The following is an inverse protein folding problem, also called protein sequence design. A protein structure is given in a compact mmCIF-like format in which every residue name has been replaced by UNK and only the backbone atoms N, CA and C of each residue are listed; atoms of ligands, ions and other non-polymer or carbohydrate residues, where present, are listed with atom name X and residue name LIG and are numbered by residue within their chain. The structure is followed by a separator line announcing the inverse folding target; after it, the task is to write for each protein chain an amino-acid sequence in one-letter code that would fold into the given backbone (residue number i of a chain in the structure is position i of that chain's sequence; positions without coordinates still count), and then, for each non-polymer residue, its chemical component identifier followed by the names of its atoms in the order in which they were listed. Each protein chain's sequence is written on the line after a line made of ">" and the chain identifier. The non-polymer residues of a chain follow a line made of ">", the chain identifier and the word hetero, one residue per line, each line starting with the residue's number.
data_IF_841722155181
#
_entry.id   IF_841722155181
#
_cell.length_a   1.000
_cell.length_b   1.000
_cell.length_c   1.000
_cell.angle_alpha   90.00
_cell.angle_beta   90.00
_cell.angle_gamma   90.00
#
_symmetry.space_group_name_H-M   'P 1'
#
loop_
_entity.id
_entity.type
_entity.pdbx_description
1 polymer ?
#
# COMPACT_ATOMS: atom_id res chain seq x y z
N UNK A 1 -2.89 20.01 -5.55
CA UNK A 1 -3.32 19.40 -5.60
C UNK A 1 -3.08 18.09 -4.65
N UNK A 2 -4.73 17.60 -4.13
CA UNK A 2 -4.63 17.11 -3.21
C UNK A 2 -4.67 15.95 -2.93
N UNK A 3 -5.11 14.75 -4.17
CA UNK A 3 -4.98 13.27 -4.20
C UNK A 3 -3.57 13.00 -4.03
N UNK A 4 -2.57 13.76 -5.00
CA UNK A 4 -1.52 13.28 -4.79
C UNK A 4 -0.81 13.17 -3.45
N UNK A 5 -0.56 14.41 -3.40
CA UNK A 5 -0.33 14.80 -1.96
C UNK A 5 -0.85 13.65 -0.89
N UNK A 6 -2.31 13.24 -0.84
CA UNK A 6 -2.95 12.19 -0.02
C UNK A 6 -2.23 10.85 0.08
N UNK A 7 -2.10 10.86 -1.04
CA UNK A 7 -0.69 8.97 -1.72
C UNK A 7 0.24 9.01 -1.16
N UNK A 8 0.47 10.00 -1.38
CA UNK A 8 2.16 10.51 -0.63
C UNK A 8 2.25 10.37 0.75
N UNK A 9 1.62 10.90 1.45
CA UNK A 9 1.25 10.86 3.11
C UNK A 9 0.96 9.82 3.77
N UNK A 10 -0.21 9.17 2.62
CA UNK A 10 -0.68 7.81 2.94
C UNK A 10 -0.67 6.87 1.66
N UNK A 11 0.67 5.72 1.51
CA UNK A 11 0.21 5.14 0.34
C UNK A 11 -0.20 4.04 0.28
N UNK A 12 -0.86 3.33 -0.54
CA UNK A 12 -1.58 1.92 -0.66
C UNK A 12 -3.46 2.34 -0.42
N UNK A 13 -4.01 3.90 -0.53
CA UNK A 13 -5.23 3.65 -0.26
C UNK A 13 -5.56 2.97 -1.56
N UNK A 14 -6.77 2.55 -1.20
CA UNK A 14 -7.56 2.08 -2.17
C UNK A 14 -9.01 3.12 -2.94
N UNK A 15 -9.57 2.66 -4.01
CA UNK A 15 -10.41 3.69 -4.82
C UNK A 15 -11.53 4.12 -4.11
N UNK A 16 -12.26 3.44 -3.05
CA UNK A 16 -13.52 4.11 -2.29
C UNK A 16 -12.89 4.62 -1.27
N UNK A 17 -11.70 4.22 -0.61
CA UNK A 17 -11.08 5.25 0.20
C UNK A 17 -10.88 6.09 0.30
N UNK A 18 -10.22 7.04 -0.91
CA UNK A 18 -9.74 7.79 -1.33
C UNK A 18 -10.90 8.86 -1.44
N UNK A 19 -12.26 8.65 -2.44
CA UNK A 19 -13.95 8.71 -2.42
C UNK A 19 -13.96 9.15 -0.86
N UNK A 20 -14.31 8.83 -0.15
CA UNK A 20 -14.46 8.77 1.44
C UNK A 20 -13.53 9.93 1.63
N UNK A 21 -12.71 9.76 2.15
CA UNK A 21 -11.56 10.54 2.52
C UNK A 21 -11.59 12.00 2.20
N UNK A 22 -11.45 12.14 0.50
CA UNK A 22 -11.12 13.27 0.01
C UNK A 22 -12.61 13.79 -0.19
N UNK A 23 -13.90 13.51 0.26
CA UNK A 23 -15.51 14.03 -0.37
C UNK A 23 -15.41 13.88 -1.57
N UNK A 24 -15.30 13.30 -2.60
CA UNK A 24 -14.52 13.40 -3.61
C UNK A 24 -16.11 12.51 -4.68
N UNK A 25 -16.28 13.06 -5.87
CA UNK A 25 -17.23 12.36 -6.49
C UNK A 25 -16.44 11.43 -7.34
N UNK A 26 -17.24 10.00 -7.28
CA UNK A 26 -16.59 9.14 -8.14
C UNK A 26 -16.00 9.47 -9.37
N UNK A 27 -16.70 10.07 -10.36
CA UNK A 27 -16.40 10.27 -11.45
C UNK A 27 -14.94 11.28 -11.77
N UNK A 28 -14.99 12.39 -10.91
CA UNK A 28 -14.22 13.29 -10.62
C UNK A 28 -12.64 12.43 -9.92
N UNK A 29 -12.96 11.64 -9.36
CA UNK A 29 -11.56 11.02 -8.64
C UNK A 29 -10.96 10.00 -9.56
N UNK A 30 -11.62 9.19 -10.55
CA UNK A 30 -11.39 8.37 -11.34
C UNK A 30 -10.42 9.58 -12.61
N UNK A 31 -11.24 10.54 -12.94
CA UNK A 31 -10.67 11.16 -13.89
C UNK A 31 -9.30 12.14 -13.22
N UNK A 32 -9.33 11.84 -12.02
CA UNK A 32 -7.79 12.87 -11.55
C UNK A 32 -6.67 11.25 -11.58
N UNK A 33 -7.13 10.11 -11.41
CA UNK A 33 -6.86 9.17 -10.61
C UNK A 33 -5.88 8.45 -12.27
N UNK A 34 -6.72 8.53 -13.28
CA UNK A 34 -6.21 8.49 -14.03
C UNK A 34 -4.97 9.07 -15.15
N UNK A 35 -5.75 10.76 -14.71
CA UNK A 35 -4.37 11.44 -15.17
C UNK A 35 -2.95 11.38 -14.50
N UNK A 36 -3.23 11.14 -13.37
CA UNK A 36 -1.94 10.96 -12.43
C UNK A 36 -1.24 9.81 -12.58
N UNK A 37 -1.81 8.61 -13.48
CA UNK A 37 -1.20 7.14 -13.49
C UNK A 37 -0.83 7.80 -14.90
N UNK A 38 -1.65 8.03 -16.17
CA UNK A 38 -1.05 8.75 -16.88
C UNK A 38 0.35 9.29 -17.18
N UNK A 39 0.68 10.33 -16.25
CA UNK A 39 1.62 11.49 -15.92
C UNK A 39 2.16 10.65 -15.25
N UNK A 40 2.19 9.80 -14.59
CA UNK A 40 3.62 8.92 -14.06
C UNK A 40 3.86 9.50 -12.81
N UNK A 41 2.81 10.21 -11.57
CA UNK A 41 2.84 10.38 -10.60
C UNK A 41 2.19 9.56 -9.36
N UNK A 42 1.91 8.40 -10.12
CA UNK A 42 1.27 7.39 -8.88
C UNK A 42 0.58 6.12 -10.00
N UNK A 43 0.98 4.74 -9.50
CA UNK A 43 0.58 3.64 -9.68
C UNK A 43 -0.16 2.98 -8.81
N UNK A 44 -0.66 1.65 -9.60
CA UNK A 44 -1.80 0.70 -8.89
C UNK A 44 -0.41 -0.44 -8.52
N UNK A 45 -0.89 -1.08 -7.73
CA UNK A 45 -0.51 -2.78 -7.24
C UNK A 45 -1.49 -3.40 -6.70
N UNK A 46 -1.37 -4.82 -7.47
CA UNK A 46 -1.83 -5.78 -6.77
C UNK A 46 -3.18 -6.33 -7.22
N UNK A 47 -4.14 -7.13 -6.98
CA UNK A 47 -5.57 -7.44 -7.51
C UNK A 47 -6.46 -6.73 -6.83
N UNK A 48 -5.93 -6.29 -5.65
CA UNK A 48 -7.11 -5.11 -5.46
C UNK A 48 -6.27 -3.79 -5.34
N UNK A 49 -6.67 -3.38 -6.85
CA UNK A 49 -6.17 -2.11 -6.84
C UNK A 49 -5.54 -0.95 -5.55
N UNK A 50 -4.40 -1.22 -5.18
CA UNK A 50 -4.04 0.17 -4.11
C UNK A 50 -3.10 0.98 -5.11
N UNK A 51 -3.21 2.49 -4.84
CA UNK A 51 -2.60 3.49 -5.23
C UNK A 51 -1.27 3.95 -4.45
N UNK A 52 -0.28 4.08 -5.05
CA UNK A 52 1.26 4.43 -4.82
C UNK A 52 2.04 5.74 -6.04
N UNK A 53 2.70 6.74 -5.09
CA UNK A 53 3.51 7.53 -5.76
C UNK A 53 4.41 6.80 -6.80
N UNK A 54 4.52 7.01 -7.57
CA UNK A 54 5.44 6.77 -8.64
C UNK A 54 6.83 7.26 -8.36
N UNK A 55 7.30 7.82 -7.44
CA UNK A 55 8.46 7.59 -6.53
C UNK A 55 8.54 6.65 -5.80
N UNK A 56 7.61 5.66 -4.67
CA UNK A 56 7.96 4.47 -4.38
C UNK A 56 8.40 3.61 -5.41
N UNK A 57 9.63 2.77 -4.66
CA UNK A 57 9.74 1.59 -5.44
C UNK A 57 8.63 0.55 -5.08
N UNK A 58 8.83 -0.57 -6.06
CA UNK A 58 7.81 -1.18 -6.33
C UNK A 58 8.08 -2.45 -5.20
N UNK A 59 9.18 -2.47 -4.19
CA UNK A 59 9.65 -3.68 -3.79
C UNK A 59 8.57 -2.67 -2.25
N UNK A 60 8.60 -1.79 -1.63
CA UNK A 60 8.22 -0.74 -0.68
C UNK A 60 7.06 -0.95 -0.58
N UNK A 61 6.15 -0.91 -2.28
CA UNK A 61 4.96 -0.53 -2.39
C UNK A 61 4.19 -2.02 -1.92
N UNK A 62 4.95 -3.46 -2.23
CA UNK A 62 4.70 -4.83 -2.38
C UNK A 62 4.41 -4.46 -0.89
N UNK A 63 5.71 -4.25 0.12
CA UNK A 63 5.13 -4.08 1.37
C UNK A 63 4.17 -4.04 2.03
N UNK A 64 3.94 -2.84 1.88
CA UNK A 64 2.55 -1.80 2.17
C UNK A 64 1.89 -2.35 1.56
N UNK A 65 1.39 -3.11 0.72
CA UNK A 65 0.31 -3.41 -0.03
C UNK A 65 0.10 -4.86 1.08
N UNK A 66 1.23 -5.73 1.39
CA UNK A 66 0.81 -7.05 2.45
C UNK A 66 0.70 -6.04 3.39
N UNK A 67 1.48 -5.26 4.11
CA UNK A 67 0.69 -4.73 5.24
C UNK A 67 -0.88 -4.15 5.79
N UNK A 68 -1.07 -3.88 4.75
CA UNK A 68 -2.80 -3.66 4.31
C UNK A 68 -3.44 -4.33 3.86
N UNK A 69 -3.29 -5.47 3.21
CA UNK A 69 -4.40 -6.37 2.82
C UNK A 69 -4.23 -7.80 3.93
N UNK A 70 -2.78 -7.58 4.44
CA UNK A 70 -2.47 -8.79 5.49
C UNK A 70 -1.51 -9.88 4.36
N UNK A 71 -1.59 -10.99 4.95
CA UNK A 71 -0.48 -12.32 4.41
C UNK A 71 -1.21 -13.09 3.45
N UNK A 72 -2.57 -13.12 3.52
CA UNK A 72 -3.36 -13.61 2.37
C UNK A 72 -3.38 -12.92 1.11
N UNK A 73 -3.15 -11.89 0.92
CA UNK A 73 -2.33 -11.32 -0.34
C UNK A 73 -0.77 -11.75 -0.70
N UNK A 74 -0.10 -11.92 0.00
CA UNK A 74 1.35 -13.09 -0.81
C UNK A 74 1.65 -13.03 -1.92
N UNK A 75 0.45 -14.05 -2.75
CA UNK A 75 0.31 -14.05 -4.19
C UNK A 75 -0.43 -13.12 -4.84
N UNK A 76 -0.35 -11.88 -4.66
CA UNK A 76 -0.45 -10.54 -5.46
C UNK A 76 -0.14 -10.23 -5.75
N UNK A 77 1.53 -10.23 -5.02
CA UNK A 77 2.27 -9.36 -5.30
C UNK A 77 3.58 -9.58 -5.09
N UNK A 78 4.66 -9.25 -5.78
CA UNK A 78 6.31 -9.91 -5.75
C UNK A 78 7.08 -9.32 -4.74
N UNK A 79 7.18 -10.20 -3.67
CA UNK A 79 8.28 -10.17 -1.86
C UNK A 79 8.68 -10.94 -2.47
N UNK A 80 9.95 -10.78 -1.86
CA UNK A 80 10.89 -11.75 -1.47
C UNK A 80 10.65 -12.77 -0.23
N UNK A 81 10.68 -13.95 -0.58
CA UNK A 81 10.40 -14.93 0.37
C UNK A 81 11.54 -16.62 0.82
N UNK A 82 11.64 -16.47 2.13
CA UNK A 82 12.79 -17.11 2.85
C UNK A 82 12.50 -18.30 2.98
N UNK A 83 12.11 -19.65 2.14
CA UNK A 83 11.21 -20.80 2.22
C UNK A 83 9.47 -20.51 2.27
N UNK A 84 9.12 -20.54 3.12
CA UNK A 84 7.61 -20.54 3.63
C UNK A 84 7.41 -18.55 4.32
N UNK A 85 8.13 -18.32 4.87
CA UNK A 85 7.99 -16.96 5.10
C UNK A 85 8.76 -15.86 4.80
N UNK A 86 8.70 -14.68 5.09
CA UNK A 86 9.24 -13.86 4.25
C UNK A 86 10.69 -13.27 4.74
N UNK A 87 11.94 -13.29 4.11
CA UNK A 87 13.03 -12.85 4.40
C UNK A 87 12.89 -11.83 5.41
N UNK A 88 13.88 -11.32 6.26
CA UNK A 88 14.08 -10.56 7.18
C UNK A 88 14.36 -9.46 7.01
N UNK A 89 14.76 -8.90 5.44
CA UNK A 89 14.93 -7.61 5.46
C UNK A 89 13.74 -7.08 4.62
N UNK A 90 12.92 -7.78 4.73
CA UNK A 90 11.31 -7.67 4.23
C UNK A 90 10.79 -7.30 5.57
N UNK A 91 10.90 -8.30 6.62
CA UNK A 91 10.36 -7.63 7.98
C UNK A 91 11.08 -6.33 8.58
N UNK A 92 12.14 -5.98 8.60
CA UNK A 92 12.29 -4.72 8.34
C UNK A 92 12.15 -3.35 7.69
N UNK A 93 11.97 -3.97 6.93
CA UNK A 93 11.46 -2.97 6.04
C UNK A 93 9.80 -2.00 5.97
N UNK A 94 8.89 -3.68 6.31
CA UNK A 94 7.63 -3.29 6.51
C UNK A 94 7.95 -2.77 8.31
N UNK A 95 8.57 -2.62 9.05
CA UNK A 95 8.95 -1.84 10.19
C UNK A 95 9.02 -0.58 10.07
N UNK A 96 10.17 -0.36 9.07
CA UNK A 96 10.40 0.82 8.97
C UNK A 96 9.46 2.19 7.89
N UNK A 97 8.42 1.16 6.98
CA UNK A 97 7.43 1.75 6.46
C UNK A 97 6.67 2.20 7.71
N UNK A 98 6.18 1.24 8.43
CA UNK A 98 5.69 1.62 9.32
C UNK A 98 5.32 2.59 10.24
N UNK A 99 6.66 2.54 10.86
CA UNK A 99 7.17 4.10 11.40
C UNK A 99 7.04 4.82 10.61
N UNK A 100 7.72 5.19 9.47
CA UNK A 100 7.49 6.64 8.40
C UNK A 100 5.99 6.91 7.85
N UNK A 101 5.23 6.39 8.05
CA UNK A 101 3.49 6.44 7.41
C UNK A 101 2.55 5.64 9.10
N UNK A 102 2.38 6.82 9.88
CA UNK A 102 1.73 6.59 10.49
C UNK A 102 0.39 6.03 10.42
N UNK A 103 -0.41 6.06 9.05
CA UNK A 103 -1.46 5.44 8.87
C UNK A 103 -1.22 4.11 8.67
N UNK A 104 -0.08 3.41 8.53
CA UNK A 104 -0.35 2.07 8.37
C UNK A 104 -0.42 0.98 9.93
N UNK A 105 0.06 2.15 10.27
CA UNK A 105 -0.02 1.49 12.32
C UNK A 105 -1.51 0.98 12.57
N UNK A 106 -2.31 1.71 12.24
CA UNK A 106 -3.60 0.91 12.27
C UNK A 106 -4.00 -0.39 11.24
N UNK A 107 -3.72 -0.14 10.43
CA UNK A 107 -3.73 -1.38 9.59
C UNK A 107 -2.53 -2.48 10.13
N UNK A 108 -1.72 -2.35 10.62
CA UNK A 108 -0.69 -3.21 11.04
C UNK A 108 -1.44 -3.93 12.60
N UNK A 109 -2.48 -3.16 13.21
CA UNK A 109 -3.09 -3.87 14.41
C UNK A 109 -4.01 -5.08 14.17
N UNK A 110 -4.63 -4.53 13.05
CA UNK A 110 -5.59 -5.54 12.39
C UNK A 110 -5.31 -6.29 11.92
N UNK A 111 -3.86 -6.78 11.14
CA UNK A 111 -3.32 -7.63 10.54
C UNK A 111 -2.17 -8.28 11.55
N UNK A 112 -2.45 -7.81 12.61
CA UNK A 112 -1.19 -7.99 13.77
C UNK A 112 -1.07 -9.84 14.01
N UNK A 113 -1.68 -10.04 14.12
CA UNK A 113 -1.99 -11.65 14.83
C UNK A 113 -1.53 -13.05 13.27
N UNK A 114 -2.15 -12.38 11.97
CA UNK A 114 -1.28 -13.36 11.05
C UNK A 114 0.06 -12.87 10.40
N UNK A 115 0.09 -11.39 10.06
CA UNK A 115 1.47 -10.97 9.72
C UNK A 115 2.39 -11.21 11.31
N UNK A 116 2.19 -11.70 12.21
CA UNK A 116 3.04 -12.40 13.16
C UNK A 116 3.45 -13.42 13.29
N UNK A 117 2.51 -14.67 13.02
CA UNK A 117 2.55 -15.27 12.90
C UNK A 117 3.38 -15.56 12.00
N UNK A 118 3.76 -14.65 10.82
CA UNK A 118 4.72 -15.22 9.49
C UNK A 118 5.73 -14.33 9.68
N UNK A 119 5.89 -13.86 11.05
CA UNK A 119 7.15 -12.84 10.93
C UNK A 119 7.87 -13.78 12.34
N UNK A 120 7.22 -14.86 13.25
CA UNK A 120 8.15 -15.45 13.84
C UNK A 120 7.99 -16.96 13.34
#
# INVERSE_FOLDING_TARGET
>A
MDIFLHIARCPGPYFRLLAKELGMPIGTLKYHLDKLTRDRLVYTLGRRPRYFPYTMPVEEAAVVYLVREGPGALDAVEVRRCGRRLCPEIKELAMALVRQYPCLQRDLVANFIDLFSQLL
#
